data_IF_005748713054
#
_entry.id   IF_005748713054
#
_cell.length_a   1.000
_cell.length_b   1.000
_cell.length_c   1.000
_cell.angle_alpha   90.00
_cell.angle_beta   90.00
_cell.angle_gamma   90.00
#
_symmetry.space_group_name_H-M   'P 1'
#
loop_
_entity.id
_entity.type
_entity.pdbx_description
1 polymer ?
#
# COMPACT_ATOMS: atom_id res chain seq x y z
N UNK A 1 -74.29 -5.60 11.84
CA UNK A 1 -74.12 -6.15 13.28
C UNK A 1 -72.95 -7.39 12.74
N UNK A 2 -71.48 -6.86 12.93
CA UNK A 2 -70.44 -7.93 13.39
C UNK A 2 -70.66 -9.66 12.86
N UNK A 3 -69.25 -9.61 12.12
CA UNK A 3 -68.47 -11.01 11.75
C UNK A 3 -68.84 -11.48 10.31
N UNK A 4 -67.85 -12.49 9.70
CA UNK A 4 -66.36 -12.31 10.16
C UNK A 4 -65.88 -13.13 8.78
N UNK A 5 -64.68 -12.76 8.18
CA UNK A 5 -63.68 -13.49 7.67
C UNK A 5 -63.58 -14.77 6.27
N UNK A 6 -62.41 -14.64 5.69
CA UNK A 6 -61.86 -15.65 4.69
C UNK A 6 -62.08 -16.17 3.57
N UNK A 7 -61.56 -15.66 2.51
CA UNK A 7 -60.97 -17.06 1.50
C UNK A 7 -61.65 -17.87 0.60
N UNK A 8 -61.56 -17.96 -0.36
CA UNK A 8 -61.11 -18.76 -1.70
C UNK A 8 -61.32 -18.65 -3.07
N UNK A 9 -60.44 -18.83 -4.01
CA UNK A 9 -60.30 -19.00 -5.27
C UNK A 9 -61.45 -19.10 -6.47
N UNK A 10 -60.69 -18.14 -7.62
CA UNK A 10 -60.25 -18.47 -8.71
C UNK A 10 -61.54 -18.85 -9.67
N UNK A 11 -62.44 -18.46 -10.75
CA UNK A 11 -62.47 -18.87 -11.88
C UNK A 11 -62.17 -17.96 -13.37
N UNK A 12 -61.38 -18.57 -14.27
CA UNK A 12 -60.90 -18.40 -15.48
C UNK A 12 -62.18 -18.19 -16.58
N UNK A 13 -61.74 -17.08 -17.41
CA UNK A 13 -62.26 -17.26 -18.71
C UNK A 13 -61.60 -16.57 -19.80
N UNK A 14 -60.59 -17.22 -20.36
CA UNK A 14 -60.57 -17.18 -22.13
C UNK A 14 -60.64 -15.77 -22.50
N UNK A 15 -59.33 -16.14 -23.62
CA UNK A 15 -59.16 -16.35 -25.09
C UNK A 15 -57.36 -15.91 -25.26
N UNK A 16 -56.85 -16.52 -25.65
CA UNK A 16 -55.45 -16.78 -26.89
C UNK A 16 -54.78 -15.50 -27.18
N UNK A 17 -53.35 -15.88 -27.15
CA UNK A 17 -52.30 -16.16 -27.69
C UNK A 17 -52.31 -16.12 -29.26
N UNK A 18 -51.60 -14.73 -29.47
CA UNK A 18 -50.86 -14.87 -30.86
C UNK A 18 -49.37 -13.69 -30.20
N UNK A 19 -48.41 -13.79 -30.85
CA UNK A 19 -47.00 -13.02 -30.28
C UNK A 19 -46.54 -11.96 -31.64
N UNK A 20 -45.40 -11.29 -31.12
CA UNK A 20 -44.44 -10.69 -32.18
C UNK A 20 -44.87 -9.46 -33.19
N UNK A 21 -44.37 -8.30 -32.63
CA UNK A 21 -43.72 -7.05 -32.83
C UNK A 21 -44.17 -6.31 -34.35
N UNK A 22 -44.14 -4.88 -34.10
CA UNK A 22 -44.00 -3.48 -35.31
C UNK A 22 -45.84 -3.06 -35.60
N UNK A 23 -46.42 -2.25 -35.30
CA UNK A 23 -45.80 -1.06 -35.64
C UNK A 23 -46.49 0.16 -35.26
N UNK A 24 -45.87 1.65 -34.67
CA UNK A 24 -46.16 2.77 -34.22
C UNK A 24 -46.68 3.53 -34.95
N UNK A 25 -47.61 4.52 -34.14
CA UNK A 25 -47.87 5.38 -34.51
C UNK A 25 -49.06 5.85 -33.36
N UNK A 26 -49.52 7.03 -32.88
CA UNK A 26 -49.99 8.43 -33.16
C UNK A 26 -50.90 8.69 -32.10
N UNK A 27 -50.24 9.39 -30.54
CA UNK A 27 -51.36 10.21 -29.80
C UNK A 27 -52.11 11.04 -29.62
N UNK A 28 -53.61 10.79 -29.32
CA UNK A 28 -54.42 11.79 -29.32
C UNK A 28 -55.08 12.74 -28.33
N UNK A 29 -55.29 13.03 -27.88
CA UNK A 29 -55.77 14.14 -26.60
C UNK A 29 -57.48 14.34 -26.63
N UNK A 30 -57.57 14.25 -25.59
CA UNK A 30 -59.16 15.25 -25.15
C UNK A 30 -59.22 15.63 -24.20
N UNK A 31 -58.75 16.95 -23.72
CA UNK A 31 -59.14 17.60 -22.48
C UNK A 31 -60.98 17.75 -22.71
N UNK A 32 -61.62 17.14 -21.36
CA UNK A 32 -62.78 17.58 -20.97
C UNK A 32 -63.22 18.13 -19.34
N UNK A 33 -63.20 19.55 -19.50
CA UNK A 33 -63.53 19.60 -18.07
C UNK A 33 -64.37 20.06 -17.53
N UNK A 34 -64.99 19.15 -16.17
CA UNK A 34 -66.44 19.53 -15.41
C UNK A 34 -65.56 19.27 -13.94
N UNK A 35 -66.36 20.37 -13.31
CA UNK A 35 -66.20 20.91 -11.87
C UNK A 35 -66.41 19.80 -10.88
N UNK A 36 -65.29 19.45 -9.94
CA UNK A 36 -65.54 18.71 -8.99
C UNK A 36 -65.55 17.26 -8.85
N UNK A 37 -64.10 16.45 -8.71
CA UNK A 37 -63.52 15.49 -8.28
C UNK A 37 -62.02 15.49 -8.20
N UNK A 38 -61.65 14.93 -7.82
CA UNK A 38 -60.13 14.58 -6.92
C UNK A 38 -59.16 14.35 -8.05
N UNK A 39 -58.21 15.10 -8.15
CA UNK A 39 -56.88 15.14 -8.56
C UNK A 39 -56.16 13.97 -8.50
N UNK A 40 -56.46 12.90 -9.44
CA UNK A 40 -55.41 12.12 -9.58
C UNK A 40 -53.69 13.08 -10.19
N UNK A 41 -52.93 12.61 -9.48
CA UNK A 41 -51.48 13.09 -9.87
C UNK A 41 -50.15 11.72 -10.69
N UNK A 42 -50.32 11.71 -11.54
CA UNK A 42 -49.48 11.27 -12.82
C UNK A 42 -48.28 11.35 -12.40
N UNK A 43 -47.48 10.37 -11.85
CA UNK A 43 -46.20 10.26 -12.09
C UNK A 43 -45.91 9.93 -13.54
N UNK A 44 -45.22 11.05 -14.19
CA UNK A 44 -44.49 10.31 -15.54
C UNK A 44 -43.50 9.45 -15.52
N UNK A 45 -43.25 8.31 -15.46
CA UNK A 45 -41.97 7.60 -15.57
C UNK A 45 -41.64 7.54 -17.19
N UNK A 46 -40.47 8.40 -17.38
CA UNK A 46 -40.07 7.85 -18.51
C UNK A 46 -39.24 6.58 -18.70
N UNK A 47 -39.46 6.55 -20.17
CA UNK A 47 -39.06 4.86 -20.61
C UNK A 47 -37.74 5.08 -20.90
N UNK A 48 -37.13 4.25 -19.48
CA UNK A 48 -35.76 3.07 -19.84
C UNK A 48 -35.86 1.87 -19.26
N UNK A 49 -35.81 1.01 -19.68
CA UNK A 49 -36.09 -0.13 -20.02
C UNK A 49 -35.04 -0.96 -19.28
N UNK A 50 -34.82 -0.30 -18.02
CA UNK A 50 -34.23 -1.09 -16.99
C UNK A 50 -34.39 -1.10 -15.66
N UNK A 51 -35.72 -1.09 -15.36
CA UNK A 51 -36.46 -1.08 -13.91
C UNK A 51 -37.02 -2.09 -14.19
N UNK A 52 -36.79 -3.65 -13.81
CA UNK A 52 -37.80 -4.26 -13.77
C UNK A 52 -37.19 -5.21 -12.62
N UNK A 53 -36.94 -4.88 -11.59
CA UNK A 53 -36.86 -5.66 -10.12
C UNK A 53 -36.97 -5.03 -9.27
N UNK A 54 -38.15 -4.41 -8.41
CA UNK A 54 -38.37 -4.00 -7.45
C UNK A 54 -39.64 -3.62 -6.64
N UNK A 55 -40.35 -4.82 -6.88
CA UNK A 55 -41.77 -4.59 -7.00
C UNK A 55 -41.88 -4.51 -5.05
N UNK A 56 -42.18 -3.66 -4.75
CA UNK A 56 -42.58 -2.92 -3.22
C UNK A 56 -44.23 -2.72 -3.32
N UNK A 57 -44.89 -3.07 -2.85
CA UNK A 57 -46.37 -3.52 -2.78
C UNK A 57 -47.54 -2.37 -2.03
N UNK A 58 -47.40 -0.88 -2.54
CA UNK A 58 -47.62 -0.18 -2.10
C UNK A 58 -49.25 -0.16 -0.89
N UNK A 59 -49.31 0.07 -0.24
CA UNK A 59 -50.64 -0.36 1.22
C UNK A 59 -50.53 1.34 1.88
N UNK A 60 -51.33 2.22 1.31
CA UNK A 60 -51.54 3.86 2.19
C UNK A 60 -52.85 3.53 3.34
N UNK A 61 -52.44 4.11 4.09
CA UNK A 61 -53.82 4.32 4.86
C UNK A 61 -53.80 5.22 5.06
N UNK A 62 -55.02 5.80 5.20
CA UNK A 62 -55.25 7.52 5.19
C UNK A 62 -56.05 7.54 7.01
N UNK A 63 -55.69 8.64 7.53
CA UNK A 63 -56.26 8.71 8.74
C UNK A 63 -56.65 10.60 8.50
N UNK A 64 -57.86 10.88 7.85
CA UNK A 64 -58.87 12.15 8.08
C UNK A 64 -59.14 13.01 9.17
N UNK A 65 -58.68 13.73 10.27
CA UNK A 65 -59.29 14.96 11.17
C UNK A 65 -58.96 15.91 10.48
N UNK A 66 -59.97 16.78 11.00
CA UNK A 66 -59.90 18.54 10.06
C UNK A 66 -59.12 19.15 10.35
N UNK A 67 -59.21 19.93 9.67
CA UNK A 67 -58.38 21.49 9.40
C UNK A 67 -56.80 21.13 9.65
N UNK A 68 -55.92 19.60 9.45
CA UNK A 68 -54.56 18.90 9.68
C UNK A 68 -54.07 19.06 8.45
N UNK A 69 -52.63 19.38 8.61
CA UNK A 69 -51.39 18.24 7.66
C UNK A 69 -51.57 16.61 7.18
N UNK A 70 -51.75 17.08 6.14
CA UNK A 70 -51.86 15.72 5.15
C UNK A 70 -50.29 14.93 5.19
N UNK A 71 -49.66 14.21 5.93
CA UNK A 71 -48.75 13.63 6.60
C UNK A 71 -48.53 12.03 5.20
N UNK A 72 -47.72 12.28 4.18
CA UNK A 72 -47.77 10.76 3.65
C UNK A 72 -46.50 10.44 4.16
N UNK A 73 -46.53 9.19 5.16
CA UNK A 73 -45.39 8.01 5.40
C UNK A 73 -45.80 6.88 4.32
N UNK A 74 -44.52 6.80 3.78
CA UNK A 74 -43.76 5.73 3.48
C UNK A 74 -43.12 5.01 3.78
N UNK A 75 -43.24 3.56 4.15
CA UNK A 75 -42.69 2.45 4.20
C UNK A 75 -41.55 2.07 3.49
N UNK A 76 -40.45 2.15 3.65
CA UNK A 76 -39.28 2.34 2.99
C UNK A 76 -37.78 2.93 3.48
N UNK A 77 -36.89 2.68 2.72
CA UNK A 77 -35.58 2.89 3.39
C UNK A 77 -35.44 4.75 3.37
N UNK A 78 -36.44 5.66 2.27
CA UNK A 78 -36.62 6.85 2.07
C UNK A 78 -37.98 6.95 2.51
N UNK A 79 -37.87 8.20 3.40
CA UNK A 79 -39.21 8.73 3.85
C UNK A 79 -39.09 10.29 3.28
N UNK A 80 -40.26 10.69 2.61
CA UNK A 80 -40.64 11.94 2.36
C UNK A 80 -41.85 12.67 3.06
N UNK A 81 -41.67 13.95 3.36
CA UNK A 81 -43.20 14.63 3.80
C UNK A 81 -43.39 15.62 2.72
N UNK A 82 -44.99 15.77 1.92
CA UNK A 82 -45.45 16.68 1.45
C UNK A 82 -45.67 17.75 2.22
N UNK A 83 -45.76 18.93 2.69
CA UNK A 83 -46.44 19.87 3.63
C UNK A 83 -47.32 20.71 2.46
N UNK A 84 -48.71 20.44 2.43
CA UNK A 84 -49.30 21.92 1.77
C UNK A 84 -50.08 22.92 2.94
N UNK A 85 -49.05 23.91 2.64
CA UNK A 85 -49.70 25.46 2.92
C UNK A 85 -49.79 26.25 1.90
N UNK A 86 -51.42 26.28 1.59
CA UNK A 86 -51.79 27.75 0.94
C UNK A 86 -51.27 27.78 -0.40
N UNK A 87 -51.52 26.80 -1.41
CA UNK A 87 -50.89 27.01 -2.56
C UNK A 87 -49.85 26.96 -3.44
N UNK A 88 -48.79 26.61 -2.63
CA UNK A 88 -47.69 25.93 -2.79
C UNK A 88 -47.12 24.96 -2.31
N UNK A 89 -47.08 23.92 -3.36
CA UNK A 89 -46.50 21.89 -2.59
C UNK A 89 -45.20 22.35 -2.58
N UNK A 90 -44.81 22.85 -1.00
CA UNK A 90 -43.15 22.24 -0.46
C UNK A 90 -43.09 20.69 -0.54
N UNK A 91 -42.35 20.04 -1.37
CA UNK A 91 -41.51 18.91 -0.94
C UNK A 91 -40.41 18.98 -0.11
N UNK A 92 -40.98 18.90 1.32
CA UNK A 92 -39.31 18.41 2.78
C UNK A 92 -39.37 17.09 2.49
N UNK A 93 -38.36 16.83 1.14
CA UNK A 93 -37.55 15.71 1.96
C UNK A 93 -36.80 15.70 2.70
N UNK A 94 -37.43 15.19 4.14
CA UNK A 94 -36.69 15.18 5.14
C UNK A 94 -35.08 14.05 4.47
N UNK A 95 -34.49 14.36 5.17
CA UNK A 95 -32.97 13.99 5.30
C UNK A 95 -32.91 13.02 5.31
N UNK A 96 -32.60 11.93 4.09
CA UNK A 96 -32.39 10.61 3.52
C UNK A 96 -30.87 10.84 3.49
N UNK A 97 -29.77 10.71 4.46
CA UNK A 97 -28.16 10.41 3.76
C UNK A 97 -27.83 10.19 2.94
N UNK A 98 -27.66 11.48 2.06
CA UNK A 98 -27.25 11.28 0.48
C UNK A 98 -28.06 11.69 -0.65
N UNK A 99 -29.29 11.88 -0.34
CA UNK A 99 -30.03 12.43 -1.54
C UNK A 99 -29.50 13.60 -1.77
N UNK A 100 -28.93 13.92 -3.15
CA UNK A 100 -28.65 15.34 -3.68
C UNK A 100 -30.19 16.23 -4.16
N UNK A 101 -30.29 17.15 -3.66
CA UNK A 101 -30.85 17.75 -3.87
C UNK A 101 -30.63 19.81 -4.55
N UNK A 102 -31.34 20.21 -6.07
CA UNK A 102 -30.57 21.01 -6.54
C UNK A 102 -31.30 21.68 -6.77
N UNK A 103 -31.75 23.38 -6.27
CA UNK A 103 -33.11 24.35 -7.02
C UNK A 103 -34.75 23.52 -6.29
N UNK A 104 -34.30 23.02 -5.13
CA UNK A 104 -35.34 21.94 -4.72
C UNK A 104 -36.39 20.96 -5.25
N UNK A 105 -35.33 20.35 -5.81
CA UNK A 105 -35.60 19.16 -6.92
C UNK A 105 -34.63 18.36 -6.19
N UNK A 106 -35.55 16.86 -6.01
CA UNK A 106 -34.40 15.69 -5.93
C UNK A 106 -33.79 15.26 -7.11
N UNK A 107 -32.66 15.13 -7.20
CA UNK A 107 -31.75 14.74 -8.37
C UNK A 107 -31.71 12.80 -8.02
N UNK A 108 -31.80 12.50 -9.07
CA UNK A 108 -32.22 10.57 -9.43
C UNK A 108 -32.02 10.43 -10.41
N UNK A 109 -30.86 9.69 -10.97
CA UNK A 109 -30.92 9.08 -11.97
C UNK A 109 -29.37 9.97 -13.13
N UNK A 110 -30.18 9.84 -14.13
CA UNK A 110 -29.15 10.38 -15.38
C UNK A 110 -28.37 12.41 -15.02
N UNK A 111 -29.50 12.67 -14.60
CA UNK A 111 -29.08 14.20 -13.81
C UNK A 111 -28.02 14.19 -12.78
N UNK A 112 -27.38 13.47 -11.98
CA UNK A 112 -26.87 13.40 -11.16
C UNK A 112 -25.60 12.60 -11.55
N UNK A 113 -24.50 13.62 -11.26
CA UNK A 113 -23.01 13.38 -11.28
C UNK A 113 -22.19 11.81 -10.73
N UNK A 114 -21.92 11.05 -11.75
CA UNK A 114 -21.63 9.24 -12.04
C UNK A 114 -21.31 9.25 -10.88
N UNK A 115 -19.94 9.66 -10.32
CA UNK A 115 -18.72 10.11 -9.12
C UNK A 115 -19.37 10.39 -7.83
N UNK A 116 -20.86 10.64 -7.61
CA UNK A 116 -21.85 11.79 -6.44
C UNK A 116 -21.81 10.33 -5.72
N UNK A 117 -22.39 9.61 -5.70
CA UNK A 117 -23.18 8.67 -4.71
C UNK A 117 -21.52 8.13 -3.84
N UNK A 118 -20.70 7.58 -4.81
CA UNK A 118 -19.49 7.02 -3.92
C UNK A 118 -18.66 8.10 -3.49
N UNK A 119 -19.07 9.50 -3.71
CA UNK A 119 -18.28 10.01 -2.58
C UNK A 119 -18.71 10.48 -1.05
N UNK A 120 -20.41 10.48 -1.69
CA UNK A 120 -21.11 10.76 -0.63
C UNK A 120 -21.26 9.49 0.56
N UNK A 121 -20.88 8.50 -0.23
CA UNK A 121 -20.69 7.10 0.61
C UNK A 121 -19.29 6.75 1.45
N UNK A 122 -18.03 7.89 0.52
CA UNK A 122 -16.93 7.24 1.18
C UNK A 122 -16.79 8.73 2.38
N UNK A 123 -17.80 9.98 2.07
CA UNK A 123 -17.70 10.82 2.98
C UNK A 123 -18.44 10.19 4.64
N UNK A 124 -19.40 9.62 4.53
CA UNK A 124 -19.61 9.26 5.38
C UNK A 124 -19.25 8.21 6.25
N UNK A 125 -18.85 7.19 5.18
CA UNK A 125 -18.31 6.13 5.92
C UNK A 125 -16.45 6.07 6.44
N UNK A 126 -16.17 7.42 6.12
CA UNK A 126 -14.68 7.98 7.01
C UNK A 126 -15.23 9.82 8.08
N UNK A 127 -16.13 9.43 8.36
CA UNK A 127 -16.45 10.62 9.07
C UNK A 127 -16.27 11.90 9.04
N UNK A 128 -16.80 11.80 7.74
CA UNK A 128 -17.26 13.47 6.94
C UNK A 128 -17.55 14.28 7.68
N UNK A 129 -18.41 14.67 8.79
CA UNK A 129 -18.96 15.65 9.24
C UNK A 129 -17.53 16.42 10.38
N UNK A 130 -17.36 15.33 10.51
CA UNK A 130 -15.80 16.01 11.25
C UNK A 130 -14.34 15.64 10.80
N UNK A 131 -14.26 15.73 9.42
CA UNK A 131 -13.19 16.58 8.65
C UNK A 131 -12.68 17.87 9.15
N UNK A 132 -11.41 17.99 9.11
CA UNK A 132 -10.75 19.52 8.91
C UNK A 132 -11.52 20.35 7.86
N UNK A 133 -11.40 19.90 6.74
CA UNK A 133 -11.32 20.34 5.54
C UNK A 133 -12.66 19.51 4.63
N UNK A 134 -13.94 19.88 4.37
CA UNK A 134 -14.71 20.01 4.01
C UNK A 134 -15.63 20.25 2.55
N UNK A 135 -14.80 21.37 2.32
CA UNK A 135 -15.42 22.81 1.93
C UNK A 135 -16.01 22.58 -0.07
N UNK A 136 -16.90 22.88 0.00
CA UNK A 136 -17.97 22.26 -0.96
C UNK A 136 -18.54 20.79 -0.80
N UNK A 137 -18.14 19.42 0.31
CA UNK A 137 -18.83 18.54 0.23
C UNK A 137 -20.42 18.75 0.40
N UNK A 138 -21.06 18.00 0.19
CA UNK A 138 -22.77 18.20 0.12
C UNK A 138 -23.51 19.60 -0.32
N UNK A 139 -22.41 20.23 -0.83
CA UNK A 139 -23.18 21.51 -0.89
C UNK A 139 -23.83 21.89 -2.57
N UNK A 140 -23.48 20.81 -3.15
CA UNK A 140 -23.89 20.59 -4.51
C UNK A 140 -24.32 19.02 -5.12
N UNK A 141 -24.24 19.20 -5.82
CA UNK A 141 -24.53 18.16 -6.48
C UNK A 141 -23.68 17.21 -7.14
N UNK A 142 -22.50 17.88 -7.80
CA UNK A 142 -21.39 17.90 -8.59
C UNK A 142 -19.82 17.97 -8.04
N UNK A 143 -19.56 17.10 -7.36
CA UNK A 143 -18.40 16.67 -6.87
C UNK A 143 -17.02 17.64 -7.76
N UNK A 144 -17.39 17.88 -8.92
CA UNK A 144 -16.21 18.92 -9.68
C UNK A 144 -16.67 20.16 -9.40
N UNK A 145 -17.54 20.65 -8.62
CA UNK A 145 -17.77 21.73 -8.55
C UNK A 145 -17.35 22.30 -7.04
N UNK A 146 -16.34 22.53 -7.19
CA UNK A 146 -15.55 22.78 -5.60
C UNK A 146 -15.73 22.33 -4.37
N UNK A 147 -15.54 20.87 -4.69
CA UNK A 147 -15.26 19.57 -3.39
C UNK A 147 -13.48 19.86 -3.08
N UNK A 148 -13.80 19.83 -2.11
CA UNK A 148 -12.14 19.95 -1.30
C UNK A 148 -11.58 18.61 -1.71
N UNK A 149 -10.52 18.76 -2.88
CA UNK A 149 -9.83 17.33 -2.89
C UNK A 149 -10.08 17.45 -3.97
N UNK A 150 -11.48 17.39 -4.78
CA UNK A 150 -11.95 16.53 -5.80
C UNK A 150 -10.82 17.45 -7.17
N UNK A 151 -10.25 16.73 -8.35
CA UNK A 151 -9.85 17.45 -9.45
C UNK A 151 -10.99 16.51 -10.55
N UNK A 152 -11.46 17.02 -11.27
CA UNK A 152 -12.03 16.16 -12.71
C UNK A 152 -11.54 16.61 -13.77
N UNK A 153 -11.48 15.52 -14.94
CA UNK A 153 -11.46 15.98 -15.97
C UNK A 153 -12.53 15.09 -17.12
N UNK A 154 -12.76 15.39 -17.88
CA UNK A 154 -14.46 15.08 -18.77
C UNK A 154 -15.46 14.52 -18.07
N UNK A 155 -15.32 15.76 -16.83
CA UNK A 155 -16.94 15.38 -16.27
C UNK A 155 -16.83 14.04 -14.75
N UNK A 156 -15.77 13.73 -14.97
CA UNK A 156 -15.68 12.77 -13.97
C UNK A 156 -14.11 13.35 -13.52
N UNK A 157 -14.37 12.36 -11.98
CA UNK A 157 -13.08 12.17 -10.95
C UNK A 157 -12.05 11.95 -11.24
N UNK A 158 -10.65 12.48 -11.39
CA UNK A 158 -9.76 11.93 -11.70
C UNK A 158 -8.44 12.14 -10.55
N UNK A 159 -9.12 12.67 -9.30
CA UNK A 159 -7.94 12.44 -8.52
C UNK A 159 -9.27 12.95 -6.85
N UNK A 160 -8.32 12.18 -5.64
CA UNK A 160 -9.46 12.35 -4.55
C UNK A 160 -8.07 12.59 -3.41
N UNK A 161 -7.68 13.84 -3.09
CA UNK A 161 -6.44 13.92 -2.28
C UNK A 161 -7.00 14.82 -1.04
N UNK A 162 -7.63 14.31 -0.18
CA UNK A 162 -7.77 14.64 1.43
C UNK A 162 -6.86 15.03 2.22
N UNK A 163 -6.00 15.85 1.62
CA UNK A 163 -4.16 15.88 2.62
C UNK A 163 -4.36 17.73 2.29
N UNK A 164 -4.69 18.04 3.25
CA UNK A 164 -4.48 19.53 3.85
C UNK A 164 -2.98 20.06 3.85
N UNK A 165 -2.87 21.25 3.02
CA UNK A 165 -1.19 22.24 2.54
C UNK A 165 -0.83 22.21 3.87
N UNK A 166 -1.30 21.93 4.80
CA UNK A 166 -0.71 23.26 6.40
C UNK A 166 0.88 21.95 6.71
N UNK A 167 1.22 20.71 5.97
CA UNK A 167 2.81 20.96 6.04
C UNK A 167 2.68 20.12 7.72
N UNK A 168 2.54 19.80 8.93
CA UNK A 168 2.00 20.29 10.10
C UNK A 168 1.40 18.96 10.83
N UNK A 169 1.37 17.46 10.86
CA UNK A 169 1.01 17.15 11.99
C UNK A 169 -0.68 16.91 11.68
N UNK A 170 -1.26 16.81 10.70
CA UNK A 170 -2.69 16.93 10.98
C UNK A 170 -3.27 16.60 9.22
N UNK A 171 -4.38 14.79 9.28
CA UNK A 171 -4.23 14.69 8.07
C UNK A 171 -5.89 15.34 8.45
N UNK A 172 -6.65 14.99 7.35
CA UNK A 172 -8.29 15.34 7.34
C UNK A 172 -9.30 14.61 8.40
N UNK A 173 -8.49 14.17 9.57
CA UNK A 173 -9.16 13.52 10.43
C UNK A 173 -9.99 12.51 9.79
N UNK A 174 -10.16 11.80 8.60
CA UNK A 174 -10.58 10.77 8.70
C UNK A 174 -10.74 9.27 9.19
N UNK A 175 -11.78 9.26 9.78
CA UNK A 175 -11.74 7.59 10.11
C UNK A 175 -12.55 6.93 9.84
N UNK A 176 -13.02 5.74 10.53
CA UNK A 176 -13.35 4.64 9.84
C UNK A 176 -13.08 3.74 9.22
N UNK A 177 -13.75 3.73 7.85
CA UNK A 177 -13.08 2.35 6.72
C UNK A 177 -13.31 2.52 5.63
N UNK A 178 -12.78 2.69 4.43
CA UNK A 178 -13.07 2.49 3.17
C UNK A 178 -13.73 1.96 2.61
N UNK A 179 -15.28 2.35 2.45
CA UNK A 179 -16.35 1.91 1.56
C UNK A 179 -16.20 0.94 0.41
N UNK A 180 -16.58 -0.03 -0.33
CA UNK A 180 -16.69 -0.39 -1.19
C UNK A 180 -16.97 0.34 -2.50
N UNK A 181 -17.94 1.21 -2.14
CA UNK A 181 -18.25 1.93 -3.09
C UNK A 181 -17.16 3.13 -3.86
N UNK A 182 -15.75 2.94 -3.50
CA UNK A 182 -14.74 3.83 -3.53
C UNK A 182 -14.53 2.99 -4.97
N UNK A 183 -14.43 2.17 -5.71
CA UNK A 183 -14.07 1.14 -6.24
C UNK A 183 -14.86 1.77 -7.82
N UNK A 184 -16.24 2.23 -7.97
CA UNK A 184 -17.04 2.77 -8.94
C UNK A 184 -16.31 4.15 -9.12
N UNK A 185 -15.59 4.36 -8.62
CA UNK A 185 -14.61 5.86 -9.28
C UNK A 185 -13.43 5.33 -10.34
N UNK A 186 -14.36 4.51 -11.35
CA UNK A 186 -13.02 4.08 -12.20
C UNK A 186 -12.18 4.81 -13.27
N UNK A 187 -12.15 6.46 -12.89
CA UNK A 187 -11.75 7.31 -13.55
C UNK A 187 -10.94 7.56 -12.84
N UNK A 188 -10.22 7.67 -11.59
CA UNK A 188 -9.56 8.01 -10.34
C UNK A 188 -8.08 7.33 -11.05
N UNK A 189 -7.48 8.00 -10.87
CA UNK A 189 -5.79 8.23 -11.23
C UNK A 189 -4.95 8.61 -10.02
N UNK A 190 -5.67 9.41 -9.30
CA UNK A 190 -4.45 9.72 -8.26
C UNK A 190 -5.40 9.51 -6.80
N UNK A 191 -5.38 8.97 -6.16
CA UNK A 191 -5.42 8.71 -4.46
C UNK A 191 -4.42 9.01 -3.58
N UNK A 192 -4.95 10.02 -2.43
CA UNK A 192 -3.96 10.45 -1.40
C UNK A 192 -4.95 10.78 -0.34
N UNK A 193 -4.82 9.70 0.71
CA UNK A 193 -5.46 9.50 1.85
C UNK A 193 -4.46 9.78 3.26
N UNK A 194 -3.21 10.37 2.99
CA UNK A 194 -2.01 10.61 4.22
C UNK A 194 -1.98 11.28 5.42
N UNK A 195 -1.36 10.70 5.97
CA UNK A 195 -1.67 11.30 7.81
C UNK A 195 -3.18 10.90 8.35
N UNK A 196 -3.76 10.03 7.75
CA UNK A 196 -5.11 9.66 8.29
C UNK A 196 -5.45 8.43 9.45
N UNK A 197 -4.41 8.33 10.56
CA UNK A 197 -4.48 7.11 11.51
C UNK A 197 -5.52 6.62 12.06
N UNK A 198 -6.84 7.27 12.36
CA UNK A 198 -7.85 6.61 12.24
C UNK A 198 -8.60 6.03 11.48
N UNK A 199 -7.81 6.01 10.16
CA UNK A 199 -8.47 5.38 9.02
C UNK A 199 -7.87 3.73 9.03
N UNK A 200 -8.82 2.80 9.47
CA UNK A 200 -8.95 1.78 9.72
C UNK A 200 -9.46 0.62 8.80
N UNK A 201 -9.27 -0.66 8.96
CA UNK A 201 -10.06 -1.68 8.22
C UNK A 201 -8.99 -2.27 7.32
N UNK A 202 -8.99 -2.40 5.81
CA UNK A 202 -8.71 -2.87 5.19
C UNK A 202 -9.27 -2.49 3.60
N UNK A 203 -8.46 -2.63 2.71
CA UNK A 203 -8.36 -2.10 1.29
C UNK A 203 -9.54 -2.76 0.54
N UNK A 204 -10.60 -2.47 0.62
CA UNK A 204 -11.89 -3.48 0.07
C UNK A 204 -11.57 -3.80 -1.53
N UNK A 205 -12.52 -4.88 -1.74
CA UNK A 205 -12.08 -5.99 -2.87
C UNK A 205 -12.21 -4.96 -4.14
N UNK A 206 -13.18 -4.64 -4.46
CA UNK A 206 -13.87 -3.29 -4.99
C UNK A 206 -12.72 -2.15 -6.01
N UNK A 207 -11.31 -2.04 -5.01
CA UNK A 207 -10.45 -1.48 -4.99
C UNK A 207 -9.64 -1.69 -6.59
N UNK A 208 -9.77 -3.00 -6.59
CA UNK A 208 -9.15 -3.29 -7.77
C UNK A 208 -10.18 -3.18 -8.92
N UNK A 209 -11.39 -2.26 -9.43
CA UNK A 209 -11.86 -1.58 -10.55
C UNK A 209 -11.24 -0.29 -10.50
N UNK A 210 -10.66 -0.04 -9.59
CA UNK A 210 -9.69 1.26 -10.48
C UNK A 210 -8.55 1.27 -11.81
N UNK A 211 -9.24 1.04 -12.24
CA UNK A 211 -8.36 0.24 -14.02
C UNK A 211 -7.32 1.48 -14.15
N UNK A 212 -7.89 3.06 -13.94
CA UNK A 212 -7.06 3.85 -14.53
C UNK A 212 -6.19 4.45 -13.48
N UNK A 213 -6.33 4.10 -12.06
CA UNK A 213 -5.01 4.52 -11.21
C UNK A 213 -3.78 4.20 -11.50
N UNK A 214 -3.24 6.42 -11.51
CA UNK A 214 -1.78 6.03 -11.41
C UNK A 214 -0.95 5.97 -10.26
N UNK A 215 -1.54 7.01 -9.56
CA UNK A 215 -1.06 7.27 -8.34
C UNK A 215 -1.61 6.40 -6.76
N UNK A 216 -1.00 6.09 -5.73
CA UNK A 216 -1.71 5.54 -4.63
C UNK A 216 -0.75 6.17 -3.49
N UNK A 217 -0.86 7.27 -2.83
CA UNK A 217 -0.79 7.87 -1.29
C UNK A 217 -1.48 6.97 -0.37
N UNK A 218 -1.06 6.25 0.82
CA UNK A 218 -1.59 6.13 1.52
C UNK A 218 -0.12 5.66 3.03
N UNK A 219 -0.08 6.77 3.55
CA UNK A 219 1.37 6.73 4.46
C UNK A 219 0.82 7.62 5.67
N UNK A 220 1.06 7.27 7.02
CA UNK A 220 0.34 7.23 8.22
C UNK A 220 -1.07 6.43 8.68
N UNK A 221 -1.58 5.80 8.19
CA UNK A 221 -2.72 5.61 8.27
C UNK A 221 -2.87 4.15 9.01
N UNK A 222 -3.73 3.58 9.96
CA UNK A 222 -4.21 2.48 10.38
C UNK A 222 -4.98 1.76 9.39
N UNK A 223 -4.81 1.35 8.13
CA UNK A 223 -5.32 0.72 7.59
C UNK A 223 -4.21 -0.50 7.18
N UNK A 224 -5.12 -1.63 7.57
CA UNK A 224 -4.29 -3.02 7.84
C UNK A 224 -4.75 -3.83 6.39
N UNK A 225 -4.53 -5.66 6.53
CA UNK A 225 -4.54 -6.46 6.13
C UNK A 225 -3.72 -6.74 4.46
N UNK A 226 -3.75 -7.33 3.82
CA UNK A 226 -3.01 -7.47 2.13
C UNK A 226 -3.35 -6.64 1.64
N UNK A 227 -3.01 -5.93 0.45
CA UNK A 227 -2.59 -4.78 -0.40
C UNK A 227 -2.22 -5.27 -1.56
N UNK A 228 -1.23 -6.26 -1.75
CA UNK A 228 -0.67 -6.45 -3.57
C UNK A 228 -1.77 -7.34 -4.12
N UNK A 229 -2.38 -8.19 -3.98
CA UNK A 229 -3.51 -8.93 -4.18
C UNK A 229 -4.67 -7.76 -5.16
N UNK A 230 -5.18 -6.63 -4.50
CA UNK A 230 -5.90 -5.85 -4.87
C UNK A 230 -5.08 -5.01 -6.07
N UNK A 231 -3.72 -4.62 -6.05
CA UNK A 231 -3.18 -3.79 -6.80
C UNK A 231 -3.02 -4.43 -7.70
N UNK A 232 -2.57 -5.22 -7.90
CA UNK A 232 -1.93 -6.40 -9.11
C UNK A 232 -2.71 -5.81 -10.69
N UNK A 233 -3.67 -6.06 -10.49
CA UNK A 233 -4.96 -5.90 -11.53
C UNK A 233 -4.74 -4.24 -12.72
N UNK A 234 -4.15 -3.09 -11.18
CA UNK A 234 -4.36 -2.03 -11.34
C UNK A 234 -3.15 -1.43 -12.41
N UNK A 235 -2.94 -2.21 -13.59
CA UNK A 235 -2.01 -2.18 -14.60
C UNK A 235 -1.20 -0.69 -14.95
N UNK A 236 -2.12 0.52 -14.47
CA UNK A 236 -1.63 1.82 -14.98
C UNK A 236 -0.67 2.63 -13.75
N UNK A 237 -0.48 2.12 -12.50
CA UNK A 237 -0.08 2.45 -11.43
C UNK A 237 1.68 2.51 -11.91
N UNK A 238 2.38 3.86 -11.38
CA UNK A 238 3.07 3.96 -11.45
C UNK A 238 3.77 4.52 -10.23
N UNK A 239 2.91 4.94 -9.16
CA UNK A 239 3.56 4.98 -7.69
C UNK A 239 2.58 4.51 -6.38
N UNK A 240 3.30 3.90 -5.90
CA UNK A 240 2.78 3.55 -4.91
C UNK A 240 3.50 3.65 -3.10
N UNK A 241 2.62 4.23 -2.51
CA UNK A 241 3.55 5.17 -1.59
C UNK A 241 2.44 4.58 0.17
N UNK A 242 3.34 3.48 0.69
CA UNK A 242 2.29 2.82 1.77
C UNK A 242 3.24 3.16 2.99
N UNK A 243 4.07 4.50 3.27
CA UNK A 243 4.64 4.59 4.73
C UNK A 243 3.99 4.31 6.02
N UNK A 244 4.58 3.71 6.62
CA UNK A 244 3.99 3.63 7.81
C UNK A 244 2.33 2.97 8.52
N UNK A 245 2.03 2.41 7.52
CA UNK A 245 0.55 2.04 7.33
C UNK A 245 0.80 0.39 8.34
N UNK A 246 -0.32 0.09 7.77
CA UNK A 246 -0.39 -1.80 8.77
C UNK A 246 -0.61 -2.77 8.17
N UNK A 247 0.00 -2.38 6.45
CA UNK A 247 -0.26 -3.54 5.82
C UNK A 247 0.59 -4.79 6.00
N UNK A 248 0.21 -6.14 5.43
CA UNK A 248 0.85 -7.42 5.32
C UNK A 248 0.81 -8.16 4.43
N UNK A 249 1.56 -9.45 4.84
CA UNK A 249 1.47 -10.38 3.46
C UNK A 249 2.78 -9.76 2.80
N UNK A 250 2.91 -10.87 1.53
CA UNK A 250 3.83 -10.56 0.54
C UNK A 250 3.63 -10.21 -0.70
N UNK A 251 4.67 -9.75 -0.98
CA UNK A 251 4.57 -9.17 -2.56
C UNK A 251 5.07 -10.58 -3.69
N UNK A 252 3.68 -10.65 -4.06
CA UNK A 252 3.54 -11.55 -5.29
C UNK A 252 4.44 -11.44 -6.74
N UNK A 253 4.32 -12.68 -7.13
CA UNK A 253 5.02 -12.81 -8.29
C UNK A 253 4.10 -11.98 -9.45
N UNK A 254 2.89 -11.81 -9.24
CA UNK A 254 2.06 -11.08 -10.26
C UNK A 254 2.52 -9.53 -10.62
N UNK A 255 3.58 -9.16 -9.49
CA UNK A 255 3.79 -7.95 -8.89
C UNK A 255 4.86 -7.23 -10.87
N UNK A 256 4.96 -8.24 -11.69
CA UNK A 256 5.34 -8.04 -13.05
C UNK A 256 4.08 -7.77 -13.97
N UNK A 257 3.06 -7.69 -13.79
CA UNK A 257 2.23 -6.80 -14.31
C UNK A 257 1.82 -5.18 -14.16
N UNK A 258 2.08 -5.30 -13.02
CA UNK A 258 2.36 -3.66 -13.09
C UNK A 258 3.54 -2.79 -13.90
N UNK A 259 4.19 -3.06 -15.02
CA UNK A 259 5.33 -2.51 -15.98
C UNK A 259 5.56 -1.05 -16.12
N UNK A 260 4.49 -0.33 -15.37
CA UNK A 260 4.83 1.39 -15.48
C UNK A 260 5.32 2.09 -14.50
N UNK A 261 5.49 1.07 -13.13
CA UNK A 261 5.95 1.11 -11.72
C UNK A 261 7.21 1.71 -11.67
N UNK A 262 7.32 3.30 -10.98
CA UNK A 262 8.34 3.78 -11.30
C UNK A 262 9.15 3.95 -9.47
N UNK A 263 7.71 4.42 -8.40
CA UNK A 263 8.17 3.84 -6.98
C UNK A 263 7.34 2.97 -6.52
N UNK A 264 7.97 2.12 -5.87
CA UNK A 264 7.48 1.59 -4.45
C UNK A 264 7.83 1.92 -3.19
N UNK A 265 7.08 1.98 -2.46
CA UNK A 265 7.73 2.65 -0.86
C UNK A 265 6.43 2.44 0.21
N UNK A 266 7.32 1.55 0.68
CA UNK A 266 6.72 0.60 2.06
C UNK A 266 7.99 0.92 2.91
N UNK A 267 8.09 2.16 3.88
CA UNK A 267 9.21 1.70 4.73
C UNK A 267 8.02 1.82 6.09
N UNK A 268 8.57 0.37 6.83
CA UNK A 268 7.84 0.04 8.16
C UNK A 268 8.40 0.13 8.95
N UNK A 269 7.88 -0.43 10.56
CA UNK A 269 8.77 -0.01 11.75
C UNK A 269 8.78 -1.61 12.22
N UNK A 270 8.82 -2.45 11.91
CA UNK A 270 9.00 -3.64 11.98
C UNK A 270 8.01 -4.64 12.67
N UNK A 271 6.51 -4.07 13.27
CA UNK A 271 5.11 -4.12 13.72
C UNK A 271 4.85 -4.87 12.78
N UNK A 272 3.99 -3.96 11.49
CA UNK A 272 3.58 -5.11 10.23
C UNK A 272 4.99 -4.83 9.27
N UNK A 273 4.14 -4.90 7.82
CA UNK A 273 5.55 -4.81 6.85
C UNK A 273 4.77 -6.17 5.90
N UNK A 274 5.56 -6.23 4.76
CA UNK A 274 5.94 -7.08 3.76
C UNK A 274 6.51 -8.50 4.59
N UNK A 275 6.47 -9.49 4.14
CA UNK A 275 6.97 -10.74 4.81
C UNK A 275 7.30 -11.64 3.13
N UNK A 276 8.02 -12.63 3.65
CA UNK A 276 8.49 -13.60 2.49
C UNK A 276 9.84 -12.68 1.97
N UNK A 277 9.49 -13.51 0.66
CA UNK A 277 11.19 -12.98 -0.16
C UNK A 277 10.80 -11.57 -1.14
N UNK A 278 11.74 -11.19 -1.69
CA UNK A 278 11.56 -10.28 -2.62
C UNK A 278 11.57 -11.55 -4.15
N UNK A 279 10.27 -10.98 -4.86
CA UNK A 279 9.78 -12.07 -5.88
C UNK A 279 10.78 -11.38 -6.74
N UNK A 280 11.55 -12.88 -7.90
CA UNK A 280 12.18 -12.59 -9.13
C UNK A 280 11.63 -11.78 -10.05
N UNK A 281 10.52 -11.93 -10.06
CA UNK A 281 9.46 -10.72 -11.12
C UNK A 281 9.69 -9.26 -11.45
N UNK A 282 10.23 -9.33 -9.46
CA UNK A 282 10.54 -7.70 -9.65
C UNK A 282 11.42 -7.08 -10.87
N UNK A 283 12.19 -7.62 -11.43
CA UNK A 283 13.25 -7.27 -12.18
C UNK A 283 12.26 -7.32 -13.70
N UNK A 284 10.92 -7.49 -13.89
CA UNK A 284 10.09 -7.16 -15.25
C UNK A 284 9.62 -5.78 -14.74
N UNK A 285 9.78 -4.54 -14.08
CA UNK A 285 9.42 -3.52 -13.50
C UNK A 285 10.79 -2.73 -14.04
N UNK A 286 11.21 -2.78 -15.24
CA UNK A 286 12.34 -2.43 -15.68
C UNK A 286 12.43 -0.31 -16.23
N UNK A 287 10.92 -0.17 -15.34
CA UNK A 287 10.84 1.56 -15.23
C UNK A 287 11.38 1.89 -13.66
N UNK A 288 11.56 1.01 -13.09
CA UNK A 288 11.20 1.63 -11.38
C UNK A 288 12.54 2.54 -10.82
N UNK A 289 12.36 3.14 -10.63
CA UNK A 289 13.28 4.42 -10.15
C UNK A 289 13.90 4.28 -8.33
N UNK A 290 12.65 3.90 -7.67
CA UNK A 290 12.99 4.01 -6.21
C UNK A 290 11.99 2.78 -5.45
N UNK A 291 13.06 1.55 -4.97
CA UNK A 291 12.35 0.63 -4.13
C UNK A 291 12.94 0.80 -2.91
N UNK A 292 11.70 1.65 -1.84
CA UNK A 292 12.07 1.59 -0.41
C UNK A 292 11.23 0.88 0.14
N UNK A 293 11.43 -0.34 1.06
CA UNK A 293 11.23 -1.35 1.64
C UNK A 293 11.71 -1.88 3.06
N UNK A 294 12.18 -0.58 3.52
CA UNK A 294 12.73 -0.76 4.83
C UNK A 294 11.91 -1.08 5.78
N UNK A 295 12.31 -1.33 7.25
CA UNK A 295 11.80 -1.88 8.25
C UNK A 295 10.83 -2.39 8.06
N UNK A 296 11.07 -3.83 7.19
CA UNK A 296 9.99 -4.70 6.62
C UNK A 296 10.36 -6.13 7.43
N UNK A 297 9.58 -7.10 7.12
CA UNK A 297 10.25 -8.51 7.33
C UNK A 297 10.24 -9.66 6.34
N UNK A 298 11.22 -8.87 5.11
CA UNK A 298 11.09 -9.57 4.19
C UNK A 298 12.65 -10.67 4.37
N UNK A 299 12.29 -12.27 3.99
CA UNK A 299 13.15 -12.61 3.60
C UNK A 299 13.67 -13.13 2.74
N UNK A 300 14.84 -14.65 2.78
CA UNK A 300 15.41 -15.00 2.05
C UNK A 300 16.51 -14.03 0.94
N UNK A 301 16.85 -14.14 -0.25
CA UNK A 301 18.04 -13.61 -1.01
C UNK A 301 17.88 -12.04 -1.72
N UNK A 302 18.47 -11.39 -1.92
CA UNK A 302 18.52 -10.16 -2.75
C UNK A 302 18.15 -11.27 -4.20
N UNK A 303 17.28 -11.16 -5.06
CA UNK A 303 17.04 -11.30 -6.19
C UNK A 303 18.37 -10.76 -7.30
N UNK A 304 19.16 -11.60 -7.86
CA UNK A 304 20.17 -11.22 -8.85
C UNK A 304 19.40 -9.93 -9.77
N UNK A 305 18.52 -10.57 -10.66
CA UNK A 305 17.41 -10.24 -11.44
C UNK A 305 17.10 -8.64 -10.94
N UNK A 306 17.76 -8.47 -10.42
CA UNK A 306 17.48 -6.69 -9.63
C UNK A 306 18.25 -5.74 -10.24
N UNK A 307 19.47 -6.08 -10.96
CA UNK A 307 20.65 -5.53 -11.36
C UNK A 307 20.14 -5.33 -13.08
N UNK A 308 18.92 -5.61 -13.58
CA UNK A 308 18.91 -5.70 -14.50
C UNK A 308 17.31 -4.24 -15.04
N UNK A 309 17.18 -4.07 -13.80
CA UNK A 309 16.24 -2.32 -13.66
C UNK A 309 17.04 -0.99 -13.47
N UNK A 310 17.30 -0.82 -14.67
CA UNK A 310 19.25 0.22 -15.19
C UNK A 310 18.28 1.44 -14.80
N UNK A 311 17.37 1.66 -14.37
CA UNK A 311 16.68 2.88 -14.33
C UNK A 311 16.73 3.32 -12.81
N UNK A 312 17.00 2.34 -11.72
CA UNK A 312 17.00 2.62 -10.35
C UNK A 312 17.73 3.61 -10.12
N UNK A 313 17.55 4.29 -9.35
CA UNK A 313 17.90 5.44 -8.49
C UNK A 313 18.20 5.25 -7.09
N UNK A 314 17.64 4.54 -5.98
CA UNK A 314 17.77 4.33 -5.05
C UNK A 314 17.34 2.95 -4.57
N UNK A 315 17.52 2.16 -3.86
CA UNK A 315 17.31 0.54 -3.18
C UNK A 315 17.67 1.23 -1.84
N UNK A 316 16.54 1.26 -0.98
CA UNK A 316 16.35 1.08 0.49
C UNK A 316 15.62 -0.44 1.00
N UNK A 317 16.89 -1.31 1.17
CA UNK A 317 16.02 -2.66 2.15
C UNK A 317 16.46 -2.93 3.52
N UNK A 318 16.82 -1.64 4.34
CA UNK A 318 17.47 -1.95 4.92
C UNK A 318 16.58 -2.10 6.58
N UNK A 319 17.00 -2.69 7.33
CA UNK A 319 16.25 -3.17 8.59
C UNK A 319 15.20 -4.22 8.07
N UNK A 320 15.23 -5.62 7.57
CA UNK A 320 14.78 -6.66 7.22
C UNK A 320 15.74 -7.71 7.57
N UNK A 321 15.02 -9.16 7.23
CA UNK A 321 15.46 -10.31 7.61
C UNK A 321 15.95 -11.16 6.29
N UNK A 322 16.76 -10.18 5.25
CA UNK A 322 17.64 -10.55 4.09
C UNK A 322 18.63 -11.66 4.54
N UNK A 323 18.89 -12.53 3.41
CA UNK A 323 20.08 -12.90 4.05
C UNK A 323 21.15 -13.75 2.72
N UNK A 324 22.17 -14.09 2.46
CA UNK A 324 22.71 -14.90 1.73
C UNK A 324 23.71 -13.63 0.90
N UNK A 325 24.42 -13.84 -0.55
CA UNK A 325 25.05 -12.93 -0.81
C UNK A 325 24.42 -11.20 -1.54
N UNK A 326 25.26 -10.47 -1.62
CA UNK A 326 24.85 -9.45 -2.05
C UNK A 326 25.00 -9.23 -3.41
N UNK A 327 23.77 -9.53 -4.30
CA UNK A 327 24.15 -9.90 -5.84
C UNK A 327 25.13 -9.16 -6.57
N UNK A 328 26.31 -9.49 -7.51
CA UNK A 328 27.17 -9.02 -8.21
C UNK A 328 26.37 -7.88 -9.07
N UNK A 329 25.39 -8.33 -9.75
CA UNK A 329 24.50 -8.04 -10.77
C UNK A 329 24.14 -6.50 -10.04
N UNK A 330 23.65 -5.92 -9.23
CA UNK A 330 23.64 -4.43 -8.81
C UNK A 330 24.84 -3.43 -9.46
N UNK A 331 25.94 -4.16 -9.61
CA UNK A 331 26.83 -3.56 -10.19
C UNK A 331 26.46 -3.23 -11.66
N UNK A 332 25.14 -3.47 -12.58
CA UNK A 332 24.83 -3.22 -13.70
C UNK A 332 23.88 -1.92 -13.48
N UNK A 333 23.76 -1.16 -12.51
CA UNK A 333 22.27 -0.20 -11.92
C UNK A 333 23.55 1.28 -12.41
N UNK A 334 23.60 1.50 -13.48
CA UNK A 334 24.12 2.64 -13.69
C UNK A 334 23.76 4.11 -13.45
N UNK A 335 22.57 4.04 -12.92
CA UNK A 335 22.28 5.55 -12.45
C UNK A 335 21.75 5.45 -10.62
N UNK A 336 22.52 4.13 -10.22
CA UNK A 336 22.27 4.01 -8.54
C UNK A 336 22.85 4.80 -8.07
N UNK A 337 22.22 5.78 -7.34
CA UNK A 337 22.96 6.81 -6.45
C UNK A 337 23.78 6.21 -4.97
N UNK A 338 22.09 5.47 -4.23
CA UNK A 338 22.03 5.24 -2.96
C UNK A 338 21.63 3.71 -2.58
N UNK A 339 22.21 2.92 -2.12
CA UNK A 339 22.28 1.54 -1.81
C UNK A 339 21.98 1.20 -0.74
N UNK A 340 21.05 1.19 0.32
CA UNK A 340 21.54 0.62 1.49
C UNK A 340 20.52 -0.61 2.23
N UNK A 341 21.24 -1.51 2.54
CA UNK A 341 21.07 -3.18 3.05
C UNK A 341 21.42 -2.70 4.61
N UNK A 342 21.53 -1.51 5.57
CA UNK A 342 22.05 -2.10 6.75
C UNK A 342 20.65 -2.82 7.18
N UNK A 343 21.71 -3.52 8.71
CA UNK A 343 20.63 -4.36 9.55
C UNK A 343 19.63 -5.22 9.16
N UNK A 344 20.64 -6.43 8.17
CA UNK A 344 20.29 -7.33 7.54
C UNK A 344 20.63 -8.58 8.27
N UNK A 345 20.83 -9.90 7.26
CA UNK A 345 21.86 -10.76 7.22
C UNK A 345 22.57 -11.55 6.35
N UNK A 346 22.91 -10.32 5.93
CA UNK A 346 23.81 -10.64 4.34
C UNK A 346 24.94 -10.38 4.70
N UNK A 347 25.70 -11.93 3.91
CA UNK A 347 26.89 -12.42 4.26
C UNK A 347 27.63 -12.61 2.83
N UNK A 348 28.95 -13.31 2.94
CA UNK A 348 30.05 -13.26 2.12
C UNK A 348 30.74 -12.12 1.82
N UNK A 349 31.10 -12.36 0.51
CA UNK A 349 31.97 -11.07 0.16
C UNK A 349 31.38 -9.62 -0.82
N UNK A 350 31.98 -8.57 -0.08
CA UNK A 350 31.78 -7.50 -1.75
C UNK A 350 31.49 -8.00 -2.65
N UNK A 351 30.39 -7.20 -3.03
CA UNK A 351 30.82 -7.24 -4.93
C UNK A 351 31.54 -6.19 -5.42
N UNK A 352 33.15 -6.48 -6.48
CA UNK A 352 34.07 -5.38 -6.85
C UNK A 352 33.33 -4.88 -7.69
N UNK A 353 31.59 -5.15 -8.32
CA UNK A 353 31.12 -4.41 -8.89
C UNK A 353 29.98 -3.25 -8.49
N UNK A 354 30.17 -2.74 -7.20
CA UNK A 354 29.71 -1.85 -6.63
C UNK A 354 30.38 -0.93 -6.96
N UNK A 355 31.77 -0.94 -6.88
CA UNK A 355 32.74 0.53 -6.61
C UNK A 355 33.27 1.03 -8.28
N UNK A 356 32.09 0.09 -8.82
CA UNK A 356 32.41 0.83 -10.46
C UNK A 356 31.20 1.42 -10.92
N UNK A 357 30.17 1.52 -10.05
CA UNK A 357 28.87 2.25 -10.48
C UNK A 357 29.07 4.10 -9.85
N UNK A 358 29.22 4.45 -11.47
CA UNK A 358 29.38 6.21 -11.49
C UNK A 358 28.73 6.81 -10.71
N UNK A 359 27.03 7.01 -10.27
CA UNK A 359 26.99 7.66 -9.31
C UNK A 359 26.33 6.85 -8.57
N UNK A 360 27.21 6.30 -7.70
CA UNK A 360 26.75 5.40 -6.57
C UNK A 360 27.32 6.67 -5.15
N UNK A 361 26.74 7.31 -4.35
CA UNK A 361 27.21 8.32 -3.75
C UNK A 361 26.77 7.79 -2.06
N UNK A 362 26.19 6.88 -1.92
CA UNK A 362 25.93 5.75 -0.46
C UNK A 362 25.34 4.96 -0.47
N UNK A 363 26.55 3.99 0.42
CA UNK A 363 26.80 2.55 0.11
C UNK A 363 26.58 1.95 1.92
N UNK A 364 25.37 1.76 2.21
CA UNK A 364 25.15 1.93 3.39
C UNK A 364 24.94 0.45 3.82
N UNK A 365 25.32 -0.70 4.39
CA UNK A 365 25.92 -2.03 4.65
C UNK A 365 26.34 -2.08 5.94
N UNK A 366 26.10 -1.60 6.99
CA UNK A 366 26.39 -1.05 8.34
C UNK A 366 25.40 -2.57 9.45
N UNK A 367 26.09 -3.35 10.33
CA UNK A 367 24.94 -4.43 11.03
C UNK A 367 24.67 -5.39 10.14
N UNK A 368 25.65 -6.14 9.29
CA UNK A 368 25.55 -7.60 8.26
C UNK A 368 26.66 -8.23 8.94
N UNK A 369 26.03 -9.71 8.26
CA UNK A 369 27.23 -10.56 8.32
C UNK A 369 28.18 -10.54 7.37
N UNK A 370 28.34 -9.89 6.39
CA UNK A 370 29.50 -9.58 5.87
C UNK A 370 31.12 -9.74 5.91
N UNK A 371 31.89 -10.44 5.03
CA UNK A 371 33.47 -10.63 5.36
C UNK A 371 33.96 -10.72 4.14
N UNK A 372 35.51 -10.79 4.57
CA UNK A 372 36.60 -10.96 3.14
C UNK A 372 36.77 -9.61 3.79
N UNK A 373 36.95 -8.84 1.76
CA UNK A 373 37.70 -7.72 1.76
C UNK A 373 37.22 -6.86 1.00
N UNK A 374 37.69 -5.74 1.33
CA UNK A 374 37.26 -4.06 0.46
C UNK A 374 37.67 -4.43 -0.89
N UNK A 375 36.35 -4.42 -2.05
CA UNK A 375 37.40 -4.38 -3.50
C UNK A 375 38.00 -3.42 -3.54
N UNK A 376 39.14 -3.17 -4.39
CA UNK A 376 40.13 -2.17 -4.73
C UNK A 376 39.70 -1.03 -5.59
N UNK A 377 38.42 -1.75 -6.52
CA UNK A 377 38.12 -1.10 -6.97
C UNK A 377 36.60 -0.04 -6.24
N UNK A 378 36.57 -0.06 -4.45
CA UNK A 378 35.84 1.01 -3.69
C UNK A 378 36.53 2.38 -3.55
N UNK A 379 37.67 2.54 -4.11
CA UNK A 379 39.04 3.19 -4.11
C UNK A 379 37.88 4.55 -4.92
N UNK A 380 36.88 4.04 -5.70
CA UNK A 380 35.93 5.06 -6.30
C UNK A 380 35.22 6.11 -5.43
N UNK A 381 34.61 5.28 -4.36
CA UNK A 381 33.59 5.70 -3.04
C UNK A 381 34.97 5.93 -2.31
N UNK A 382 35.57 6.72 -2.21
CA UNK A 382 36.17 7.44 -0.93
C UNK A 382 35.68 8.85 -1.38
N UNK A 383 35.52 9.31 -0.15
CA UNK A 383 34.63 10.86 0.27
C UNK A 383 33.10 10.13 -0.07
N UNK A 384 32.92 9.17 -0.31
CA UNK A 384 31.41 9.16 -0.78
C UNK A 384 30.79 8.78 1.24
N UNK A 385 29.15 8.67 1.18
CA UNK A 385 28.72 8.01 2.43
C UNK A 385 28.78 6.49 2.40
N UNK A 386 29.61 6.23 2.62
CA UNK A 386 29.90 4.43 3.05
C UNK A 386 30.32 4.09 4.41
N UNK A 387 28.95 3.06 5.03
CA UNK A 387 28.74 2.68 6.13
C UNK A 387 29.03 1.37 6.07
N UNK A 388 30.61 0.76 6.66
CA UNK A 388 30.26 -1.02 6.69
C UNK A 388 30.80 -1.59 8.10
N UNK A 389 30.54 -0.55 9.27
CA UNK A 389 30.67 -0.85 10.60
C UNK A 389 30.25 -2.17 10.92
N UNK A 390 30.66 -2.55 12.24
CA UNK A 390 29.28 -4.04 12.52
C UNK A 390 29.08 -4.83 11.60
N UNK A 391 29.89 -5.17 10.31
CA UNK A 391 30.76 -6.20 9.79
C UNK A 391 31.80 -7.17 10.41
N UNK A 392 31.66 -8.30 11.26
CA UNK A 392 32.75 -8.30 12.24
C UNK A 392 33.82 -8.93 11.42
N UNK A 393 33.81 -9.61 10.00
CA UNK A 393 34.80 -10.09 9.25
C UNK A 393 35.00 -8.68 8.15
N UNK A 394 34.71 -7.76 8.21
CA UNK A 394 35.23 -6.54 7.33
C UNK A 394 36.26 -5.54 7.59
N UNK A 395 37.67 -5.35 6.87
CA UNK A 395 38.95 -4.14 7.42
C UNK A 395 37.23 -2.63 7.59
N UNK A 396 37.76 -1.83 8.53
CA UNK A 396 37.29 -0.45 8.58
C UNK A 396 37.39 -0.07 7.26
N UNK A 397 36.38 0.74 7.00
CA UNK A 397 36.33 1.54 5.61
C UNK A 397 37.48 2.75 5.76
N UNK A 398 37.51 3.49 7.28
CA UNK A 398 38.49 4.44 7.01
C UNK A 398 39.78 4.25 6.98
N UNK A 399 40.13 2.85 7.63
CA UNK A 399 41.35 2.50 7.28
C UNK A 399 41.76 1.91 5.78
N UNK A 400 40.86 1.86 4.83
CA UNK A 400 40.97 1.63 3.67
C UNK A 400 41.28 2.84 3.14
N UNK A 401 40.21 4.22 2.69
CA UNK A 401 40.36 5.46 2.20
C UNK A 401 41.51 6.18 2.72
N UNK A 402 41.98 6.22 3.85
CA UNK A 402 43.19 6.59 4.87
C UNK A 402 44.76 6.30 3.90
N UNK A 403 44.83 4.23 4.21
CA UNK A 403 46.18 3.78 3.84
C UNK A 403 45.88 3.22 2.58
N UNK A 404 45.01 2.53 2.17
CA UNK A 404 44.82 1.67 1.27
C UNK A 404 45.37 0.69 1.21
N UNK A 405 45.17 0.46 2.92
CA UNK A 405 45.18 -0.82 4.10
C UNK A 405 43.91 -1.56 4.24
N UNK A 406 43.93 -2.79 3.25
CA UNK A 406 42.56 -3.88 3.63
C UNK A 406 42.77 -4.64 5.08
N UNK A 407 43.37 -3.93 5.82
CA UNK A 407 43.96 -5.07 6.85
C UNK A 407 42.77 -5.41 7.88
N UNK A 408 42.43 -6.46 8.48
CA UNK A 408 41.51 -7.36 9.38
C UNK A 408 41.64 -7.01 10.52
N UNK A 409 43.27 -6.52 10.63
CA UNK A 409 43.45 -6.50 12.18
C UNK A 409 42.83 -5.44 12.89
N UNK A 410 42.48 -4.32 12.58
CA UNK A 410 41.32 -3.56 13.32
C UNK A 410 40.22 -3.52 13.93
N UNK A 411 39.19 -4.56 13.57
CA UNK A 411 38.06 -4.95 14.06
C UNK A 411 38.16 -6.03 14.63
N UNK A 412 39.21 -7.12 14.79
CA UNK A 412 39.41 -7.74 15.96
C UNK A 412 40.08 -7.62 17.51
N UNK A 413 39.30 -7.51 18.48
CA UNK A 413 39.38 -7.21 20.02
C UNK A 413 39.73 -8.60 20.21
N UNK A 414 41.18 -9.25 20.02
CA UNK A 414 41.39 -10.14 20.94
C UNK A 414 43.56 -10.69 20.58
N UNK A 415 44.46 -10.54 20.86
CA UNK A 415 45.61 -10.38 20.96
C UNK A 415 46.17 -11.55 20.59
N UNK A 416 45.51 -11.92 19.10
CA UNK A 416 45.84 -13.53 18.19
C UNK A 416 45.91 -13.29 17.49
N UNK A 417 46.24 -11.95 16.57
CA UNK A 417 45.85 -11.31 15.03
C UNK A 417 47.60 -11.61 14.70
N UNK A 418 47.72 -11.96 13.75
CA UNK A 418 49.01 -12.11 12.94
C UNK A 418 48.59 -11.27 11.46
N UNK A 419 49.09 -9.71 11.39
CA UNK A 419 48.57 -8.89 9.83
C UNK A 419 49.38 -9.62 8.72
N UNK A 420 50.28 -10.24 9.12
CA UNK A 420 50.96 -10.56 7.94
C UNK A 420 50.50 -11.97 7.18
N UNK A 421 49.75 -12.78 8.20
CA UNK A 421 49.16 -14.17 7.41
C UNK A 421 47.91 -13.87 7.24
N UNK A 422 47.26 -12.74 7.59
CA UNK A 422 45.53 -12.44 7.59
C UNK A 422 45.46 -11.06 6.58
N UNK A 423 46.12 -11.33 6.05
CA UNK A 423 46.12 -9.73 4.45
C UNK A 423 44.83 -9.96 3.51
N UNK A 424 44.15 -9.10 3.10
CA UNK A 424 43.30 -9.17 1.86
C UNK A 424 43.76 -9.77 0.73
N UNK A 425 43.28 -11.15 0.67
CA UNK A 425 43.78 -11.35 -0.99
C UNK A 425 44.42 -12.56 -0.65
N UNK A 426 45.33 -13.45 0.46
CA UNK A 426 46.03 -14.17 0.71
C UNK A 426 45.23 -15.46 1.80
N UNK A 427 44.93 -16.32 1.13
CA UNK A 427 43.92 -17.15 1.37
C UNK A 427 45.11 -18.02 2.57
N UNK A 428 44.98 -18.50 3.73
CA UNK A 428 45.67 -19.08 4.79
C UNK A 428 45.60 -20.15 4.07
N UNK A 429 47.03 -20.67 3.61
CA UNK A 429 47.16 -22.61 3.23
C UNK A 429 47.25 -23.39 4.85
N UNK A 430 47.53 -24.28 4.74
CA UNK A 430 47.83 -25.14 5.16
C UNK A 430 49.38 -25.63 6.08
N UNK A 431 50.05 -24.44 5.65
CA UNK A 431 51.76 -24.25 5.62
C UNK A 431 51.47 -22.39 6.54
N UNK A 432 50.69 -22.45 6.51
CA UNK A 432 50.22 -20.87 7.60
C UNK A 432 50.12 -21.34 8.78
N UNK A 433 51.06 -20.57 9.82
CA UNK A 433 50.92 -21.25 11.28
C UNK A 433 50.98 -19.48 12.05
N UNK A 434 50.25 -19.73 13.16
CA UNK A 434 49.81 -18.78 14.22
C UNK A 434 51.14 -18.82 15.30
N UNK A 435 51.95 -18.40 15.11
CA UNK A 435 52.87 -18.73 16.54
C UNK A 435 52.59 -17.99 17.97
N UNK A 436 52.03 -18.57 18.60
CA UNK A 436 51.30 -17.90 20.19
C UNK A 436 52.52 -18.01 20.99
N UNK A 437 53.18 -17.18 21.60
CA UNK A 437 53.90 -17.27 22.65
C UNK A 437 53.31 -16.87 24.02
N UNK A 438 53.27 -18.14 24.80
CA UNK A 438 52.90 -17.67 26.26
C UNK A 438 54.12 -17.55 27.00
N UNK A 439 54.19 -17.04 27.49
CA UNK A 439 55.26 -16.55 28.61
C UNK A 439 55.00 -17.03 29.90
N UNK A 440 55.73 -18.57 30.33
CA UNK A 440 55.51 -19.54 31.19
C UNK A 440 56.90 -19.17 32.24
N UNK A 441 56.08 -18.13 33.31
CA UNK A 441 57.30 -17.97 34.24
C UNK A 441 57.12 -19.19 35.37
N UNK A 442 58.58 -20.11 35.44
CA UNK A 442 58.62 -21.58 36.42
C UNK A 442 59.65 -21.16 37.55
N UNK A 443 59.52 -21.58 38.82
CA UNK A 443 59.93 -21.15 39.73
C UNK A 443 61.16 -22.67 39.56
N UNK A 444 62.39 -21.61 39.97
CA UNK A 444 63.50 -22.42 39.98
C UNK A 444 63.40 -24.41 40.53
N UNK A 445 64.64 -24.95 39.47
CA UNK A 445 64.51 -26.43 40.02
C UNK A 445 66.01 -26.56 40.32
N UNK A 446 65.62 -27.15 41.48
CA UNK A 446 67.47 -27.81 42.14
C UNK A 446 68.04 -28.76 41.46
N UNK A 447 69.14 -28.97 41.96
CA UNK A 447 69.95 -30.02 40.96
C UNK A 447 69.54 -31.55 41.20
N UNK A 448 69.82 -31.82 39.92
CA UNK A 448 69.08 -33.39 39.45
C UNK A 448 67.85 -33.82 39.75
N UNK A 449 67.20 -33.15 39.55
CA UNK A 449 65.72 -33.00 39.03
C UNK A 449 65.29 -32.77 37.94
N UNK A 450 64.97 -33.43 37.21
CA UNK A 450 63.81 -33.53 35.85
C UNK A 450 62.66 -33.40 35.90
N UNK A 451 61.94 -32.24 35.30
CA UNK A 451 60.57 -32.08 34.11
C UNK A 451 60.09 -32.11 33.87
N UNK A 452 58.84 -32.73 33.26
CA UNK A 452 58.45 -33.23 32.33
C UNK A 452 57.47 -32.18 31.66
N UNK A 453 57.60 -31.22 31.29
CA UNK A 453 56.71 -29.87 30.88
C UNK A 453 55.84 -30.73 29.38
N UNK A 454 54.45 -31.07 30.26
CA UNK A 454 53.25 -31.39 29.22
C UNK A 454 52.35 -30.60 28.91
N UNK A 455 52.28 -30.34 27.63
CA UNK A 455 51.54 -29.10 26.85
C UNK A 455 50.72 -30.24 26.97
N UNK A 456 49.45 -29.65 27.22
CA UNK A 456 47.87 -30.42 27.13
C UNK A 456 47.50 -29.38 26.03
N UNK A 457 47.54 -29.15 25.08
CA UNK A 457 46.40 -29.00 24.13
C UNK A 457 44.98 -29.19 24.27
N UNK A 458 44.21 -28.03 24.83
CA UNK A 458 43.19 -28.67 25.11
C UNK A 458 41.72 -28.95 24.02
N UNK A 459 41.94 -27.96 22.90
CA UNK A 459 41.37 -27.59 21.51
C UNK A 459 42.19 -28.66 20.22
N UNK A 460 41.75 -29.16 19.79
CA UNK A 460 41.68 -29.96 18.27
C UNK A 460 41.45 -28.42 17.49
N UNK A 461 42.47 -27.92 16.16
CA UNK A 461 41.46 -27.38 15.34
C UNK A 461 40.97 -28.02 14.59
N UNK A 462 39.69 -27.48 15.51
CA UNK A 462 38.41 -28.14 14.32
C UNK A 462 38.34 -27.06 13.26
N UNK A 463 38.48 -27.70 11.93
CA UNK A 463 38.08 -26.44 10.88
C UNK A 463 36.48 -26.58 10.56
N UNK A 464 35.47 -25.97 10.90
CA UNK A 464 33.80 -25.83 10.70
C UNK A 464 34.21 -25.60 8.84
N UNK A 465 33.23 -25.75 8.09
CA UNK A 465 32.56 -25.94 6.94
C UNK A 465 32.75 -24.70 6.60
N UNK A 466 32.84 -23.50 7.18
CA UNK A 466 33.48 -22.31 5.82
C UNK A 466 34.92 -21.72 6.55
N UNK A 467 36.20 -22.76 6.39
CA UNK A 467 37.13 -22.20 6.31
C UNK A 467 37.57 -20.94 7.71
N UNK A 468 36.78 -21.38 8.59
CA UNK A 468 37.05 -20.78 9.81
C UNK A 468 37.75 -21.40 10.78
N UNK A 469 39.18 -20.63 11.37
CA UNK A 469 39.97 -21.67 12.26
C UNK A 469 39.69 -20.65 13.25
N UNK A 470 39.16 -22.06 14.37
CA UNK A 470 38.24 -21.42 15.63
C UNK A 470 39.54 -21.94 16.57
N UNK A 471 40.12 -21.32 17.63
CA UNK A 471 40.62 -22.01 18.37
C UNK A 471 39.91 -21.94 19.83
N UNK A 472 39.48 -23.43 20.00
CA UNK A 472 38.60 -23.54 21.42
C UNK A 472 39.58 -23.84 22.66
N UNK A 473 38.77 -23.17 23.72
CA UNK A 473 39.24 -22.59 25.07
C UNK A 473 40.04 -23.91 25.56
#
# INVERSE_FOLDING_TARGET
>A
MIHIYLIISSFFCKLRSIPLYLVKLVSLILIVALPGRAQEVFITSSNDLACAQLSATLSATTTCSGTGTVTYSFRGPNSFSLVNTTGVASVTASNTAGACIASNTVLVGSSLHPDYLPLVDFFNSTGGPNWIDKTGWLTNCDPCNGWFGITCTDGRVTRLSLVTDSGIIGSNNLNGNLPSSIGKLNKLRSLRLNNNNNLTGTIPESFSQLTDLQELHIFYSGLSGTIMDKLVNLTQLETIILTYSKFTGPIPESISALTKLKVIAYPSNGVFGFTGSLPASLSALTGLEYLALDGNRLTGTIPPGLGQLTNLISINLSGNLLAGPIPSELGNLVNLSSLYLSYNQLSGSLPASLGNLPSLNQLLLRKNFLSGCIPLSFNSLCGKDVQLEENLDLPAWSEFCFNGTNNLASNKAGSWFDPTVWSCGKVPTLKDYVTIRHNVSLPAIQSGQSRKIIYKSGGGLNYDSGSKLRIGQ
#
